data_IF_566606597997
#
_entry.id   IF_566606597997
#
_cell.length_a   1.000
_cell.length_b   1.000
_cell.length_c   1.000
_cell.angle_alpha   90.00
_cell.angle_beta   90.00
_cell.angle_gamma   90.00
#
_symmetry.space_group_name_H-M   'P 1'
#
loop_
_entity.id
_entity.type
_entity.pdbx_description
1 polymer ?
#
# COMPACT_ATOMS: atom_id res chain seq x y z
N UNK A 1 -5.55 -61.14 -53.14
CA UNK A 1 -6.68 -60.53 -54.08
C UNK A 1 -5.92 -58.97 -54.31
N UNK A 2 -5.35 -58.60 -54.47
CA UNK A 2 -5.19 -57.03 -54.58
C UNK A 2 -5.86 -55.78 -55.29
N UNK A 3 -5.87 -54.51 -54.43
CA UNK A 3 -6.81 -53.18 -54.93
C UNK A 3 -7.95 -53.18 -55.58
N UNK A 4 -8.94 -51.78 -55.38
CA UNK A 4 -8.05 -50.39 -56.41
C UNK A 4 -8.02 -49.50 -55.04
N UNK A 5 -7.16 -48.57 -55.60
CA UNK A 5 -7.29 -46.69 -54.87
C UNK A 5 -8.20 -46.75 -55.72
N UNK A 6 -8.96 -45.87 -54.93
CA UNK A 6 -9.98 -44.54 -55.07
C UNK A 6 -10.28 -44.26 -53.86
N UNK A 7 -10.10 -43.35 -52.83
CA UNK A 7 -10.79 -42.33 -51.92
C UNK A 7 -9.71 -41.48 -51.56
N UNK A 8 -9.06 -40.81 -52.80
CA UNK A 8 -8.48 -39.59 -51.71
C UNK A 8 -9.48 -38.43 -51.44
N UNK A 9 -8.93 -37.72 -50.54
CA UNK A 9 -9.70 -35.91 -49.81
C UNK A 9 -10.41 -36.64 -48.86
N UNK A 10 -10.64 -36.80 -47.91
CA UNK A 10 -11.30 -36.09 -47.14
C UNK A 10 -10.67 -36.49 -45.53
N UNK A 11 -9.19 -36.56 -45.00
CA UNK A 11 -8.51 -37.04 -43.84
C UNK A 11 -7.53 -35.60 -43.60
N UNK A 12 -8.06 -34.56 -44.64
CA UNK A 12 -6.82 -32.94 -44.40
C UNK A 12 -7.51 -31.93 -43.85
N UNK A 13 -8.19 -32.03 -42.49
CA UNK A 13 -8.28 -30.59 -41.72
C UNK A 13 -8.18 -30.72 -40.75
N UNK A 14 -7.26 -31.38 -40.48
CA UNK A 14 -6.45 -31.08 -38.97
C UNK A 14 -5.61 -30.57 -38.93
N UNK A 15 -5.12 -29.54 -38.93
CA UNK A 15 -4.23 -28.57 -38.92
C UNK A 15 -4.68 -27.12 -39.65
N UNK A 16 -4.86 -25.64 -38.59
CA UNK A 16 -4.13 -25.51 -37.65
C UNK A 16 -5.01 -23.93 -36.86
N UNK A 17 -5.86 -24.87 -36.05
CA UNK A 17 -6.40 -23.15 -35.24
C UNK A 17 -5.28 -23.20 -34.89
N UNK A 18 -4.19 -22.44 -34.50
CA UNK A 18 -3.40 -21.68 -34.12
C UNK A 18 -4.20 -20.56 -32.87
N UNK A 19 -4.55 -20.85 -31.64
CA UNK A 19 -4.66 -19.71 -30.85
C UNK A 19 -3.74 -18.66 -31.40
N UNK A 20 -4.20 -17.61 -31.48
CA UNK A 20 -2.85 -16.19 -32.11
C UNK A 20 -2.98 -15.95 -30.78
N UNK A 21 -1.81 -16.56 -30.47
CA UNK A 21 -1.62 -15.99 -28.62
C UNK A 21 -0.96 -15.07 -29.06
N UNK A 22 -1.95 -13.55 -28.47
CA UNK A 22 -0.89 -12.34 -28.05
C UNK A 22 -0.64 -12.93 -26.91
N UNK A 23 1.15 -12.65 -27.47
CA UNK A 23 1.98 -12.53 -25.91
C UNK A 23 1.82 -11.06 -26.36
N UNK A 24 0.94 -10.74 -25.23
CA UNK A 24 1.14 -9.55 -24.67
C UNK A 24 2.85 -9.58 -23.94
N UNK A 25 3.92 -8.59 -24.74
CA UNK A 25 5.00 -8.89 -24.02
C UNK A 25 4.76 -8.02 -22.56
N UNK A 26 5.09 -8.65 -21.85
CA UNK A 26 5.54 -8.14 -20.23
C UNK A 26 6.58 -7.74 -20.36
N UNK A 27 6.41 -6.39 -20.61
CA UNK A 27 6.74 -4.93 -20.62
C UNK A 27 7.48 -4.89 -19.67
N UNK A 28 8.58 -4.98 -19.20
CA UNK A 28 9.45 -4.98 -17.65
C UNK A 28 9.64 -3.58 -17.74
N UNK A 29 8.46 -3.30 -17.20
CA UNK A 29 8.21 -1.28 -16.44
C UNK A 29 9.21 -1.76 -14.89
N UNK A 30 10.20 -0.72 -15.09
CA UNK A 30 10.82 -0.77 -13.45
C UNK A 30 10.00 0.71 -13.15
N UNK A 31 9.39 0.27 -12.17
CA UNK A 31 8.89 1.27 -11.38
C UNK A 31 9.62 2.23 -10.13
N UNK A 32 10.91 1.82 -10.06
CA UNK A 32 11.88 2.61 -9.23
C UNK A 32 12.45 2.89 -8.78
N UNK A 33 12.40 3.83 -10.50
CA UNK A 33 12.56 5.33 -11.17
C UNK A 33 11.29 6.32 -10.41
N UNK A 34 9.99 5.87 -10.80
CA UNK A 34 8.75 6.37 -10.29
C UNK A 34 8.51 6.35 -9.09
N UNK A 35 8.69 5.59 -8.04
CA UNK A 35 8.54 5.75 -6.56
C UNK A 35 10.12 6.50 -6.49
N UNK A 36 11.15 6.64 -6.42
CA UNK A 36 12.34 7.47 -6.06
C UNK A 36 11.88 8.37 -6.34
N UNK A 37 11.49 9.25 -7.53
CA UNK A 37 11.06 10.77 -8.00
C UNK A 37 9.45 11.23 -6.95
N UNK A 38 8.71 10.21 -7.14
CA UNK A 38 7.56 10.52 -6.11
C UNK A 38 7.74 10.52 -4.55
N UNK A 39 8.72 9.42 -4.18
CA UNK A 39 8.85 9.37 -2.30
C UNK A 39 9.53 11.21 -2.13
N UNK A 40 10.11 12.08 -2.79
CA UNK A 40 10.48 13.21 -2.31
C UNK A 40 9.79 14.53 -2.00
N UNK A 41 8.11 14.45 -2.37
CA UNK A 41 6.98 14.67 -2.06
C UNK A 41 6.07 14.84 -1.54
N UNK A 42 4.91 15.16 -1.19
CA UNK A 42 3.86 14.66 -0.85
C UNK A 42 2.82 14.52 -1.99
N UNK A 43 2.40 13.19 -1.83
CA UNK A 43 1.89 12.49 -3.61
C UNK A 43 0.44 13.60 -3.26
N UNK A 44 0.37 14.67 -4.23
CA UNK A 44 -1.17 14.98 -3.75
C UNK A 44 -2.39 14.34 -5.12
N UNK A 45 -1.75 13.66 -5.50
CA UNK A 45 -2.84 12.98 -6.79
C UNK A 45 -3.22 11.70 -6.34
N UNK A 46 -2.48 11.37 -5.58
CA UNK A 46 -3.62 9.83 -5.48
C UNK A 46 -4.19 9.67 -3.77
N UNK A 47 -5.08 8.44 -4.03
CA UNK A 47 -6.00 8.84 -2.42
C UNK A 47 -4.93 8.35 -2.08
N UNK A 48 -4.96 8.66 -0.45
CA UNK A 48 -4.64 8.60 0.91
C UNK A 48 -5.32 7.17 1.26
N UNK A 49 -4.49 6.52 1.79
CA UNK A 49 -4.43 5.41 2.35
C UNK A 49 -4.77 5.62 4.22
N UNK A 50 -5.82 5.17 4.62
CA UNK A 50 -6.25 5.42 6.20
C UNK A 50 -5.87 4.29 6.72
N UNK A 51 -5.39 3.99 8.25
CA UNK A 51 -5.10 3.25 8.85
C UNK A 51 -5.97 3.76 10.38
N UNK A 52 -5.98 2.93 11.20
CA UNK A 52 -6.97 3.31 12.60
C UNK A 52 -6.39 2.38 13.42
N UNK A 53 -5.85 2.68 14.62
CA UNK A 53 -5.21 1.95 15.51
C UNK A 53 -4.28 2.27 16.52
N UNK A 54 -3.80 1.94 18.12
CA UNK A 54 -2.98 2.34 18.47
C UNK A 54 -1.57 2.51 18.83
N UNK A 55 -0.88 3.11 18.87
CA UNK A 55 0.57 2.55 19.13
C UNK A 55 1.36 2.20 20.31
N UNK A 56 1.44 1.04 20.50
CA UNK A 56 1.86 0.56 22.19
C UNK A 56 3.83 0.92 22.22
N UNK A 57 3.67 1.33 23.32
CA UNK A 57 4.94 1.44 23.98
C UNK A 57 5.49 0.83 24.90
N UNK A 58 6.46 -0.01 24.50
CA UNK A 58 7.36 -1.43 25.05
C UNK A 58 7.95 -0.86 26.55
N UNK A 59 8.22 0.50 26.10
CA UNK A 59 9.46 1.18 27.56
C UNK A 59 7.90 1.56 28.76
N UNK A 60 6.85 1.78 28.24
CA UNK A 60 6.06 1.98 29.62
C UNK A 60 5.32 1.06 29.46
N UNK A 61 5.15 0.33 28.38
CA UNK A 61 3.96 -1.18 28.60
C UNK A 61 2.58 -0.19 28.31
N UNK A 62 2.17 0.74 27.59
CA UNK A 62 1.04 1.78 27.56
C UNK A 62 1.29 1.84 26.00
N UNK A 63 0.02 2.50 25.84
CA UNK A 63 -0.32 3.25 24.54
C UNK A 63 -0.17 4.86 24.24
N UNK A 64 0.54 5.53 23.38
CA UNK A 64 0.61 6.66 22.88
C UNK A 64 -1.15 7.64 22.75
N UNK A 65 -1.03 8.41 23.82
CA UNK A 65 -2.45 8.96 23.88
C UNK A 65 -2.11 10.34 23.12
N UNK A 66 -2.41 10.97 22.15
CA UNK A 66 -2.67 12.84 21.95
C UNK A 66 -3.65 13.60 22.54
N UNK A 67 -3.13 14.56 23.60
CA UNK A 67 -3.71 14.81 24.62
C UNK A 67 -3.57 16.87 23.98
N UNK A 68 -4.29 17.18 22.57
CA UNK A 68 -4.18 17.95 22.40
C UNK A 68 -2.98 18.57 22.20
N UNK A 69 -1.53 19.80 22.72
CA UNK A 69 -1.07 20.29 21.98
C UNK A 69 0.28 18.94 22.85
N UNK A 70 -0.39 18.56 24.33
CA UNK A 70 0.65 16.92 24.81
C UNK A 70 0.64 16.20 23.98
N UNK A 71 1.65 15.15 23.77
CA UNK A 71 1.82 13.25 24.06
C UNK A 71 2.12 13.31 25.58
N UNK A 72 1.36 12.15 25.31
CA UNK A 72 1.84 11.04 26.43
C UNK A 72 1.81 9.11 25.97
N UNK A 73 2.66 8.96 26.85
CA UNK A 73 2.67 7.16 26.29
C UNK A 73 2.09 6.41 27.72
N UNK A 74 0.98 7.05 28.35
CA UNK A 74 0.38 6.42 29.85
C UNK A 74 -1.03 5.65 29.49
N UNK A 75 -1.54 5.90 27.74
CA UNK A 75 -2.80 5.02 27.74
C UNK A 75 -3.17 4.13 28.03
N UNK A 76 -4.31 3.70 28.57
CA UNK A 76 -5.02 2.25 28.56
C UNK A 76 -5.07 1.19 27.02
N UNK A 77 -4.92 0.14 27.01
CA UNK A 77 -5.94 -0.21 25.85
C UNK A 77 -7.44 0.24 25.82
N UNK A 78 -7.56 0.46 24.77
CA UNK A 78 -9.09 0.76 24.77
C UNK A 78 -8.87 2.41 24.70
N UNK A 79 -8.19 3.38 25.20
CA UNK A 79 -7.95 5.07 25.51
C UNK A 79 -8.84 5.42 24.64
N UNK A 80 -9.80 6.35 24.33
CA UNK A 80 -10.29 6.88 23.44
C UNK A 80 -8.94 8.17 22.14
N UNK A 81 -8.19 8.38 23.56
CA UNK A 81 -7.33 9.52 23.21
C UNK A 81 -6.14 8.71 22.55
N UNK A 82 -6.10 7.33 22.68
CA UNK A 82 -5.19 6.54 21.97
C UNK A 82 -5.15 5.83 20.83
N UNK A 83 -6.48 6.53 20.28
CA UNK A 83 -6.83 5.83 19.27
C UNK A 83 -5.96 6.87 18.06
N UNK A 84 -5.12 6.57 16.71
CA UNK A 84 -4.53 7.08 16.19
C UNK A 84 -5.26 6.98 14.98
N UNK A 85 -5.68 8.11 13.91
CA UNK A 85 -5.59 7.71 12.42
C UNK A 85 -4.28 7.91 11.74
N UNK A 86 -3.67 7.16 10.79
CA UNK A 86 -2.73 7.00 10.50
C UNK A 86 -2.76 6.91 8.72
N UNK A 87 -2.20 8.15 8.48
CA UNK A 87 -2.79 8.77 6.73
C UNK A 87 -1.38 8.26 6.34
N UNK A 88 -0.89 7.71 4.57
CA UNK A 88 -0.71 7.36 4.07
C UNK A 88 0.33 8.93 3.62
N UNK A 89 1.67 9.20 3.30
CA UNK A 89 1.70 10.79 2.61
C UNK A 89 2.15 10.11 1.47
N UNK A 90 3.34 9.19 1.49
CA UNK A 90 4.12 9.03 0.25
C UNK A 90 4.15 7.34 0.52
N UNK A 91 5.07 6.98 -0.74
CA UNK A 91 6.04 5.93 -0.74
C UNK A 91 7.41 6.03 0.66
N UNK A 92 7.83 4.81 1.03
CA UNK A 92 8.22 4.22 1.61
C UNK A 92 8.18 4.49 3.39
N UNK A 93 6.87 4.38 3.47
CA UNK A 93 6.22 4.36 4.52
C UNK A 93 6.09 5.50 5.25
N UNK A 94 6.20 6.68 4.53
CA UNK A 94 5.72 8.21 5.36
C UNK A 94 4.78 7.97 5.35
N UNK A 95 4.62 8.77 6.72
CA UNK A 95 2.95 8.61 7.01
C UNK A 95 2.71 9.72 8.05
N UNK A 96 1.43 10.33 8.42
CA UNK A 96 1.05 11.07 9.33
C UNK A 96 0.15 10.70 10.54
N UNK A 97 0.50 10.76 11.61
CA UNK A 97 -0.15 10.02 12.62
C UNK A 97 -1.03 11.61 13.01
N UNK A 98 -2.04 11.13 13.50
CA UNK A 98 -3.41 12.19 14.12
C UNK A 98 -4.06 11.41 14.68
N UNK A 99 -4.27 11.97 15.88
CA UNK A 99 -4.89 11.33 17.06
C UNK A 99 -6.61 11.85 16.76
N UNK A 100 -7.48 10.69 16.65
CA UNK A 100 -8.63 10.21 16.08
C UNK A 100 -9.33 11.37 16.87
N UNK A 101 -9.26 11.30 18.45
CA UNK A 101 -10.34 12.58 19.68
C UNK A 101 -10.17 13.67 19.23
N UNK A 102 -8.90 14.25 19.17
CA UNK A 102 -8.29 15.77 19.10
C UNK A 102 -7.89 16.02 18.22
N UNK A 103 -7.60 15.82 17.02
CA UNK A 103 -7.83 15.99 15.65
C UNK A 103 -6.13 16.55 15.45
N UNK A 104 -5.15 16.69 16.74
CA UNK A 104 -4.18 17.03 16.41
C UNK A 104 -3.06 16.25 15.98
N UNK A 105 -2.16 16.45 15.49
CA UNK A 105 -1.51 15.46 14.82
C UNK A 105 0.26 15.58 15.48
N UNK A 106 0.55 14.37 16.13
CA UNK A 106 1.68 13.97 16.32
C UNK A 106 3.18 14.67 15.58
N UNK A 107 3.54 15.18 16.00
CA UNK A 107 4.85 16.25 15.34
C UNK A 107 6.27 15.99 16.53
N UNK A 108 7.30 15.95 15.93
CA UNK A 108 8.54 16.33 16.30
C UNK A 108 9.02 17.89 16.81
N UNK A 109 9.24 18.73 17.60
CA UNK A 109 10.20 19.82 17.19
C UNK A 109 11.46 20.21 17.12
N UNK A 110 11.57 20.60 16.40
CA UNK A 110 13.28 21.41 16.73
C UNK A 110 14.03 20.61 18.17
N UNK A 111 13.71 20.90 19.27
CA UNK A 111 14.02 20.33 19.87
C UNK A 111 14.33 18.68 20.54
N UNK A 112 13.37 17.72 19.39
CA UNK A 112 13.20 16.78 19.55
C UNK A 112 12.34 16.21 20.37
N UNK A 113 11.27 16.99 20.76
CA UNK A 113 10.22 17.09 21.63
C UNK A 113 8.97 16.64 20.73
N UNK A 114 7.65 15.50 21.16
CA UNK A 114 7.19 15.17 20.97
C UNK A 114 6.01 16.77 21.36
N UNK A 115 5.13 16.86 20.36
CA UNK A 115 4.11 17.23 20.61
C UNK A 115 2.94 17.35 19.55
N UNK A 116 2.12 18.16 19.80
CA UNK A 116 0.56 18.00 18.97
C UNK A 116 0.60 19.20 18.69
N UNK A 117 -0.25 19.23 16.97
CA UNK A 117 0.18 20.31 16.10
C UNK A 117 -1.61 20.13 15.71
#
# INVERSE_FOLDING_TARGET
VPLPRALLCSWSVLLSAHPCQMFAAEENVDFRIHVENQTRARDDVSRKQLRLYQLYSRTSGKHIQVLGRRISAKGEDGDKYAQLLVETDTFGSQVRIKGKETDFYLCMNRKGKLVGK
#
